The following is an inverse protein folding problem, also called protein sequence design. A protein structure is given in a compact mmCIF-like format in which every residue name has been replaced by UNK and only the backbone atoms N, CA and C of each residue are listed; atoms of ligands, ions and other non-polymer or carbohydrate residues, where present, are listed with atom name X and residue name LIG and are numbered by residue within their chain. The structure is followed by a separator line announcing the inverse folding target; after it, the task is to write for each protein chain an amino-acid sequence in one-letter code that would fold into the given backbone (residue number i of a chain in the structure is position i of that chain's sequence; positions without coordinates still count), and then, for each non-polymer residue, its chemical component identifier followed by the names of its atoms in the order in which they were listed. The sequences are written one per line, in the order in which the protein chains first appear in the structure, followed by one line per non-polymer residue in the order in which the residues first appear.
data_IF_191663021322
#
_entry.id   IF_191663021322
#
_cell.length_a   1.000
_cell.length_b   1.000
_cell.length_c   1.000
_cell.angle_alpha   90.00
_cell.angle_beta   90.00
_cell.angle_gamma   90.00
#
_symmetry.space_group_name_H-M   'P 1'
#
loop_
_entity.id
_entity.type
_entity.pdbx_description
1 polymer ?
#
# COMPACT_ATOMS: atom_id res chain seq x y z
N UNK A 1 -7.69 -31.11 7.14
CA UNK A 1 -6.84 -30.53 5.80
C UNK A 1 -6.14 -29.42 7.11
N UNK A 2 -5.16 -29.16 7.46
CA UNK A 2 -3.84 -27.93 8.05
C UNK A 2 -4.11 -26.67 7.77
N UNK A 3 -4.86 -25.96 8.25
CA UNK A 3 -4.65 -24.33 7.69
C UNK A 3 -3.07 -23.99 8.24
N UNK A 4 -2.34 -23.57 7.39
CA UNK A 4 -1.36 -23.00 7.00
C UNK A 4 -1.28 -22.07 7.37
N UNK A 5 -1.19 -21.25 8.38
CA UNK A 5 -0.61 -20.10 8.96
C UNK A 5 0.39 -19.56 8.74
N UNK A 6 0.61 -18.71 7.35
CA UNK A 6 1.55 -18.08 7.04
C UNK A 6 1.96 -16.77 7.91
N UNK A 7 3.13 -17.12 8.09
CA UNK A 7 4.04 -16.13 9.22
C UNK A 7 4.55 -15.64 8.45
N UNK A 8 4.55 -14.44 8.28
CA UNK A 8 5.84 -13.36 7.62
C UNK A 8 6.55 -12.87 8.49
N UNK A 9 7.80 -13.30 8.45
CA UNK A 9 8.81 -12.66 9.55
C UNK A 9 9.55 -11.25 9.03
N UNK A 10 9.17 -10.61 8.00
CA UNK A 10 9.06 -9.36 7.91
C UNK A 10 8.20 -8.69 7.31
N UNK A 11 7.86 -7.50 7.25
CA UNK A 11 6.73 -6.64 6.56
C UNK A 11 6.82 -6.65 4.78
N UNK A 12 6.25 -6.65 3.69
CA UNK A 12 6.46 -6.35 2.98
C UNK A 12 5.28 -5.49 2.07
N UNK A 13 6.08 -4.45 1.44
CA UNK A 13 5.45 -3.80 0.69
C UNK A 13 5.27 -4.23 -1.24
N UNK A 14 3.75 -4.45 -1.29
CA UNK A 14 3.42 -4.81 -2.80
C UNK A 14 2.59 -3.71 -3.97
N UNK A 15 3.92 -2.98 -4.78
CA UNK A 15 3.63 -1.96 -5.41
C UNK A 15 2.93 -2.44 -6.62
N UNK A 16 1.60 -1.99 -6.97
CA UNK A 16 0.70 -2.32 -8.40
C UNK A 16 0.78 -1.52 -9.28
N UNK A 17 1.39 -1.02 -10.15
CA UNK A 17 1.82 -0.25 -11.40
C UNK A 17 0.91 -1.05 -12.28
N UNK A 18 0.63 0.28 -13.15
CA UNK A 18 -0.40 0.11 -14.95
C UNK A 18 -1.03 0.86 -14.70
N UNK A 19 -1.63 1.52 -16.49
CA UNK A 19 -2.22 2.46 -16.86
C UNK A 19 -3.67 2.65 -15.99
N UNK A 20 -4.23 4.10 -15.89
CA UNK A 20 -5.36 4.03 -15.37
C UNK A 20 -6.77 3.01 -16.28
N UNK A 21 -7.59 2.40 -15.30
CA UNK A 21 -8.21 1.58 -15.66
C UNK A 21 -7.74 0.26 -15.70
N UNK A 22 -6.39 -0.31 -15.54
CA UNK A 22 -6.06 -1.65 -15.29
C UNK A 22 -6.23 -2.57 -14.49
N UNK A 23 -7.33 -2.23 -13.90
CA UNK A 23 -7.53 -3.06 -12.68
C UNK A 23 -6.64 -3.21 -11.15
N UNK A 24 -5.59 -2.46 -11.18
CA UNK A 24 -4.45 -2.12 -10.14
C UNK A 24 -5.82 -2.30 -8.41
N UNK A 25 -6.59 -1.04 -8.34
CA UNK A 25 -7.24 -1.25 -7.53
C UNK A 25 -8.36 -2.46 -6.92
N UNK A 26 -8.87 -3.33 -7.87
CA UNK A 26 -9.47 -4.22 -7.77
C UNK A 26 -8.64 -5.78 -7.47
N UNK A 27 -6.94 -5.74 -8.19
CA UNK A 27 -6.30 -6.68 -7.65
C UNK A 27 -5.89 -6.55 -5.87
N UNK A 28 -5.62 -4.92 -5.75
CA UNK A 28 -4.79 -4.86 -4.35
C UNK A 28 -6.10 -5.05 -3.40
N UNK A 29 -7.72 -4.87 -3.87
CA UNK A 29 -8.71 -5.36 -2.47
C UNK A 29 -8.86 -6.86 -2.44
N UNK A 30 -8.87 -7.63 -3.93
CA UNK A 30 -8.61 -9.38 -3.60
C UNK A 30 -7.87 -9.68 -2.97
N UNK A 31 -6.53 -8.78 -3.22
CA UNK A 31 -5.07 -9.65 -2.42
C UNK A 31 -5.50 -9.19 -0.62
N UNK A 32 -5.71 -8.09 -0.85
CA UNK A 32 -6.33 -7.93 0.81
C UNK A 32 -6.97 -8.55 1.44
N UNK A 33 -8.23 -8.91 0.70
CA UNK A 33 -9.66 -10.35 1.64
C UNK A 33 -8.84 -11.41 1.41
N UNK A 34 -7.71 -12.01 0.20
CA UNK A 34 -7.28 -13.42 0.59
C UNK A 34 -5.97 -13.24 1.69
N UNK A 35 -5.33 -12.23 2.18
CA UNK A 35 -4.15 -12.18 3.55
C UNK A 35 -5.10 -11.92 3.98
N UNK A 36 -5.98 -11.57 4.61
CA UNK A 36 -6.98 -11.47 6.35
C UNK A 36 -7.35 -12.35 6.52
N UNK A 37 -7.61 -13.25 5.47
CA UNK A 37 -8.43 -15.05 5.55
C UNK A 37 -6.93 -15.77 6.22
N UNK A 38 -5.97 -15.34 5.82
CA UNK A 38 -4.91 -16.06 5.98
C UNK A 38 -4.29 -15.45 7.58
N UNK A 39 -4.83 -14.65 8.14
CA UNK A 39 -4.53 -13.70 9.34
C UNK A 39 -3.15 -13.06 9.38
N UNK A 40 -3.03 -12.27 8.21
CA UNK A 40 -1.92 -11.50 8.07
C UNK A 40 -2.29 -10.15 8.19
N UNK A 41 -1.94 -8.88 8.75
CA UNK A 41 -2.13 -7.94 8.60
C UNK A 41 -2.00 -6.95 7.31
N UNK A 42 -2.40 -6.57 7.07
CA UNK A 42 -2.57 -5.66 4.65
C UNK A 42 -3.41 -4.16 5.56
N UNK A 43 -2.99 -3.43 4.87
CA UNK A 43 -3.00 -2.30 4.70
C UNK A 43 -2.75 -1.72 3.21
N UNK A 44 -4.09 -1.18 2.49
CA UNK A 44 -4.07 -0.56 1.53
C UNK A 44 -3.85 0.69 1.26
N UNK A 45 -2.46 1.29 0.26
CA UNK A 45 -2.57 2.46 0.67
C UNK A 45 -2.60 2.97 -1.09
N UNK A 46 -3.83 3.79 -1.07
CA UNK A 46 -4.86 4.42 -2.31
C UNK A 46 -3.40 5.75 -2.51
N UNK A 47 -3.23 5.58 -4.07
CA UNK A 47 -2.47 7.16 -4.42
C UNK A 47 -3.19 8.55 -4.16
N UNK A 48 -4.83 8.15 -4.08
CA UNK A 48 -5.54 9.31 -4.24
C UNK A 48 -5.15 9.79 -2.50
N UNK A 49 -5.61 8.69 -1.80
CA UNK A 49 -5.24 8.76 -0.41
C UNK A 49 -3.99 9.69 0.62
N UNK A 50 -3.15 9.13 -0.15
CA UNK A 50 -1.80 9.88 -0.25
C UNK A 50 -1.60 10.84 -0.55
N UNK A 51 -1.83 11.28 -1.79
CA UNK A 51 -2.08 12.64 -2.39
C UNK A 51 -2.80 13.65 -1.19
N UNK A 52 -4.05 13.22 -0.50
CA UNK A 52 -4.84 13.89 0.07
C UNK A 52 -3.54 14.12 1.76
N UNK A 53 -3.09 13.31 1.99
CA UNK A 53 -2.45 13.43 3.50
C UNK A 53 -1.13 13.66 3.42
N UNK A 54 -0.31 13.10 2.52
CA UNK A 54 1.02 12.86 2.99
C UNK A 54 2.00 14.18 1.38
N UNK A 55 1.20 14.59 0.93
CA UNK A 55 1.71 15.21 -0.15
C UNK A 55 0.62 16.16 -0.54
N UNK A 56 -0.55 17.00 0.18
CA UNK A 56 -1.07 17.83 0.01
C UNK A 56 -0.68 19.05 -0.41
N UNK A 57 0.76 19.54 0.13
CA UNK A 57 1.61 20.60 -0.27
C UNK A 57 2.26 20.08 -1.62
N UNK A 58 2.28 18.91 -2.51
CA UNK A 58 3.11 18.80 -3.59
C UNK A 58 2.03 18.86 -4.83
N UNK A 59 2.42 19.60 -6.21
CA UNK A 59 2.05 19.74 -7.10
C UNK A 59 2.00 18.62 -8.60
N UNK A 60 1.90 19.19 -9.65
CA UNK A 60 1.38 18.07 -10.75
C UNK A 60 3.07 18.42 -11.37
N UNK A 61 4.12 18.43 -11.12
CA UNK A 61 5.03 18.69 -11.81
C UNK A 61 5.94 17.69 -11.25
N UNK A 62 6.87 17.03 -12.68
CA UNK A 62 7.71 16.09 -12.25
C UNK A 62 8.71 16.02 -11.15
N UNK A 63 9.17 16.87 -10.92
CA UNK A 63 9.73 16.89 -9.33
C UNK A 63 9.25 16.70 -7.99
N UNK A 64 7.37 17.39 -8.33
CA UNK A 64 6.76 16.90 -7.36
C UNK A 64 6.05 15.19 -7.25
N UNK A 65 6.11 14.76 -8.71
CA UNK A 65 5.68 13.09 -8.53
C UNK A 65 7.00 12.33 -8.29
N UNK A 66 8.16 13.06 -8.21
CA UNK A 66 9.43 12.13 -7.79
C UNK A 66 9.43 12.34 -6.42
N UNK A 67 8.76 13.29 -5.46
CA UNK A 67 8.89 13.72 -4.22
C UNK A 67 7.90 12.19 -3.82
N UNK A 68 6.72 12.60 -4.52
CA UNK A 68 5.42 11.44 -4.35
C UNK A 68 5.75 10.19 -3.90
N UNK A 69 7.06 9.76 -4.49
CA UNK A 69 7.49 8.30 -5.27
C UNK A 69 8.29 7.89 -3.71
N UNK A 70 9.30 8.80 -3.12
CA UNK A 70 9.97 8.92 -2.49
C UNK A 70 9.52 9.20 -1.15
N UNK A 71 8.49 9.84 -0.42
CA UNK A 71 7.49 9.84 0.78
C UNK A 71 6.24 8.46 0.88
N UNK A 72 6.11 8.23 -0.20
CA UNK A 72 5.18 6.82 -0.24
C UNK A 72 5.84 5.85 0.13
N UNK A 73 7.13 5.47 -0.21
CA UNK A 73 7.76 4.39 0.00
C UNK A 73 8.55 4.42 1.41
N UNK A 74 8.94 5.65 1.99
CA UNK A 74 9.09 6.00 3.10
C UNK A 74 8.20 5.20 4.01
N UNK A 75 6.76 5.56 3.76
CA UNK A 75 5.95 5.58 4.30
C UNK A 75 5.30 3.72 4.36
N UNK A 76 5.63 3.37 3.54
CA UNK A 76 5.54 1.92 3.29
C UNK A 76 6.42 1.27 4.38
N UNK A 77 7.64 1.45 4.42
CA UNK A 77 8.56 1.44 5.21
C UNK A 77 8.56 0.86 6.91
N UNK A 78 7.48 2.38 7.00
CA UNK A 78 6.86 2.06 8.37
C UNK A 78 6.24 0.89 9.06
N UNK A 79 6.57 0.03 10.12
CA UNK A 79 5.48 -1.01 10.88
C UNK A 79 4.27 -0.74 10.90
N UNK A 80 3.62 -1.57 10.12
CA UNK A 80 1.93 -1.65 9.99
C UNK A 80 1.57 -1.67 11.23
N UNK A 81 2.03 -2.11 12.92
CA UNK A 81 1.62 -2.18 13.69
C UNK A 81 1.93 -0.85 14.89
N UNK A 82 1.70 0.50 14.32
CA UNK A 82 1.49 1.81 14.63
C UNK A 82 0.17 1.66 14.14
N UNK A 83 -1.07 1.77 15.53
CA UNK A 83 -1.96 2.17 15.40
C UNK A 83 -2.18 3.43 14.69
N UNK A 84 -2.02 3.84 13.20
CA UNK A 84 -2.27 5.16 12.89
C UNK A 84 -4.27 5.33 12.57
N UNK A 85 -4.71 5.84 14.03
CA UNK A 85 -5.98 6.47 13.62
C UNK A 85 -6.65 7.02 12.54
#
# INVERSE_FOLDING_TARGET
MSEKKLILNRGVTIWLTGLSGAGKTTIGHLLKEKLRKWGIKVEVLDGDKIRQHLTADLGFSKQDREKMQVKTDIYCRIPVSANFL
#
